data_IF_477576762910
#
_entry.id   IF_477576762910
#
_cell.length_a   1.000
_cell.length_b   1.000
_cell.length_c   1.000
_cell.angle_alpha   90.00
_cell.angle_beta   90.00
_cell.angle_gamma   90.00
#
_symmetry.space_group_name_H-M   'P 1'
#
loop_
_entity.id
_entity.type
_entity.pdbx_description
1 polymer ?
#
# COMPACT_ATOMS: atom_id res chain seq x y z
N UNK A 1 18.35 7.61 8.57
CA UNK A 1 16.79 8.07 8.82
C UNK A 1 16.11 6.13 9.60
N UNK A 2 15.55 5.58 10.87
CA UNK A 2 15.11 4.93 11.07
C UNK A 2 13.77 4.99 10.24
N UNK A 3 13.53 4.60 9.08
CA UNK A 3 12.23 3.94 8.85
C UNK A 3 11.22 3.38 9.75
N UNK A 4 10.46 4.03 10.70
CA UNK A 4 9.57 3.26 11.56
C UNK A 4 8.62 2.74 10.65
N UNK A 5 8.97 1.61 11.34
CA UNK A 5 8.23 0.53 10.30
C UNK A 5 6.94 0.26 11.25
N UNK A 6 5.88 0.32 10.88
CA UNK A 6 4.70 0.35 11.94
C UNK A 6 4.17 -1.64 11.79
N UNK A 7 3.85 -2.08 13.01
CA UNK A 7 4.01 -3.57 12.76
C UNK A 7 2.22 -3.92 13.14
N UNK A 8 1.41 -4.52 12.47
CA UNK A 8 0.42 -4.93 12.62
C UNK A 8 -0.06 -5.92 12.85
N UNK A 9 -0.80 -6.25 13.92
CA UNK A 9 -1.10 -7.50 14.16
C UNK A 9 -2.55 -8.17 13.57
N UNK A 10 -3.47 -7.28 13.41
CA UNK A 10 -4.57 -7.81 12.75
C UNK A 10 -5.45 -7.11 11.82
N UNK A 11 -6.40 -7.77 10.97
CA UNK A 11 -7.14 -6.86 9.62
C UNK A 11 -7.59 -5.68 10.10
N UNK A 12 -8.15 -5.28 10.97
CA UNK A 12 -9.02 -4.19 11.26
C UNK A 12 -8.24 -2.86 11.55
N UNK A 13 -6.81 -2.87 12.19
CA UNK A 13 -6.24 -1.74 12.89
C UNK A 13 -5.22 -1.24 11.39
N UNK A 14 -4.98 -2.61 10.26
CA UNK A 14 -4.25 -2.42 8.60
C UNK A 14 -5.13 -1.55 8.35
N UNK A 15 -6.53 -2.20 8.41
CA UNK A 15 -7.31 -1.12 7.32
C UNK A 15 -7.73 0.22 7.81
N UNK A 16 -7.73 0.61 9.25
CA UNK A 16 -7.73 1.68 9.68
C UNK A 16 -5.84 2.70 9.19
N UNK A 17 -5.00 1.79 8.98
CA UNK A 17 -3.73 3.02 8.79
C UNK A 17 -3.67 2.70 7.14
N UNK A 18 -4.29 1.82 6.79
CA UNK A 18 -4.69 1.84 5.00
C UNK A 18 -5.37 3.22 5.21
N UNK A 19 -6.59 3.54 5.71
CA UNK A 19 -7.38 4.81 5.64
C UNK A 19 -6.43 6.22 5.71
N UNK A 20 -5.77 6.54 7.09
CA UNK A 20 -4.99 7.11 7.27
C UNK A 20 -3.92 7.97 5.92
N UNK A 21 -3.47 6.78 5.55
CA UNK A 21 -2.48 6.48 4.52
C UNK A 21 -2.89 7.14 3.11
N UNK A 22 -4.46 7.11 3.00
CA UNK A 22 -5.67 7.14 1.68
C UNK A 22 -5.65 8.56 1.88
N UNK A 23 -5.73 8.94 3.42
CA UNK A 23 -5.81 10.51 3.64
C UNK A 23 -5.28 11.34 3.46
N UNK A 24 -3.65 11.05 3.30
CA UNK A 24 -2.67 11.25 2.74
C UNK A 24 -2.40 11.72 1.76
N UNK A 25 -2.83 10.89 0.63
CA UNK A 25 -2.79 11.45 -0.79
C UNK A 25 -1.85 10.17 -0.92
N UNK A 26 -1.84 8.77 -0.34
CA UNK A 26 -1.68 7.28 -0.71
C UNK A 26 -2.71 6.99 -1.83
N UNK A 27 -2.27 6.17 -2.43
CA UNK A 27 -3.47 5.99 -3.59
C UNK A 27 -3.73 3.98 -3.99
N UNK A 28 -2.16 3.66 -3.85
CA UNK A 28 -1.96 2.03 -3.92
C UNK A 28 -1.03 1.34 -2.98
N UNK A 29 -1.57 0.30 -2.99
CA UNK A 29 -0.48 -0.83 -2.21
C UNK A 29 -0.35 -1.68 -2.66
N UNK A 30 0.69 -2.73 -2.73
CA UNK A 30 1.15 -3.50 -3.27
C UNK A 30 1.54 -4.48 -2.11
N UNK A 31 2.27 -5.82 -2.10
CA UNK A 31 2.91 -6.66 -1.57
C UNK A 31 4.31 -6.62 -2.06
N UNK A 32 5.42 -6.54 -1.08
CA UNK A 32 6.63 -6.75 -1.62
C UNK A 32 7.22 -8.21 -1.63
N UNK A 33 8.21 -8.75 -2.18
CA UNK A 33 8.85 -9.91 -2.13
C UNK A 33 8.90 -10.97 -0.96
N UNK A 34 8.99 -10.41 0.23
CA UNK A 34 9.06 -11.14 1.12
C UNK A 34 8.03 -11.47 2.30
N UNK A 35 6.95 -10.58 1.38
CA UNK A 35 5.59 -11.10 1.94
C UNK A 35 5.33 -10.96 2.94
N UNK A 36 6.18 -10.53 3.98
CA UNK A 36 5.93 -9.19 5.50
C UNK A 36 5.39 -7.70 5.92
N UNK A 37 5.28 -7.32 3.87
CA UNK A 37 5.25 -5.74 4.09
C UNK A 37 4.53 -5.57 3.04
N UNK A 38 3.47 -4.73 3.37
CA UNK A 38 2.62 -3.69 2.31
C UNK A 38 3.27 -2.59 2.09
N UNK A 39 3.42 -2.06 0.52
CA UNK A 39 4.29 -0.74 0.31
C UNK A 39 3.17 -0.13 -0.48
N UNK A 40 2.98 1.12 0.26
CA UNK A 40 1.97 2.48 -0.42
C UNK A 40 2.99 3.01 -0.89
N UNK A 41 1.86 3.59 -2.36
CA UNK A 41 2.22 4.01 -3.50
C UNK A 41 1.39 5.51 -3.57
N UNK A 42 1.92 6.66 -3.91
CA UNK A 42 0.98 8.23 -4.14
C UNK A 42 0.52 7.86 -5.98
N UNK A 43 1.38 7.61 -6.31
CA UNK A 43 1.25 7.36 -8.14
C UNK A 43 0.95 5.85 -8.37
N UNK A 44 0.50 5.49 -9.48
CA UNK A 44 0.87 4.01 -9.43
C UNK A 44 1.93 3.83 -9.74
N UNK A 45 1.96 2.40 -9.44
CA UNK A 45 3.50 1.88 -9.24
C UNK A 45 3.64 0.97 -10.25
N UNK A 46 4.64 0.48 -10.92
CA UNK A 46 5.01 -0.67 -11.92
C UNK A 46 6.29 -1.19 -10.92
N UNK A 47 5.83 -2.78 -11.30
CA UNK A 47 6.96 -3.55 -10.93
C UNK A 47 8.16 -3.70 -12.02
N UNK A 48 9.16 -3.73 -11.58
CA UNK A 48 10.54 -4.10 -11.89
C UNK A 48 11.23 -5.57 -11.86
N UNK A 49 10.73 -6.31 -12.43
CA UNK A 49 11.13 -7.67 -12.94
C UNK A 49 12.46 -8.54 -12.49
N UNK A 50 13.38 -7.37 -12.96
CA UNK A 50 15.15 -7.44 -12.86
C UNK A 50 15.59 -7.21 -11.29
N UNK A 51 14.74 -6.64 -10.68
CA UNK A 51 14.86 -6.05 -9.51
C UNK A 51 14.06 -6.62 -8.00
N UNK A 52 13.31 -7.12 -8.34
CA UNK A 52 12.09 -7.89 -8.15
C UNK A 52 11.25 -6.65 -6.95
N UNK A 53 11.24 -5.69 -7.31
CA UNK A 53 10.45 -4.69 -6.83
C UNK A 53 9.49 -3.99 -7.27
N UNK A 54 8.57 -2.91 -6.56
CA UNK A 54 7.76 -2.08 -7.01
C UNK A 54 8.56 -0.92 -7.18
N UNK A 55 8.08 0.39 -7.66
CA UNK A 55 8.53 1.49 -7.57
C UNK A 55 7.97 2.31 -8.55
N UNK A 56 8.25 3.52 -8.72
CA UNK A 56 7.29 4.60 -9.44
C UNK A 56 7.92 4.43 -11.02
N UNK A 57 6.93 4.79 -11.93
CA UNK A 57 7.11 4.94 -12.93
C UNK A 57 8.22 5.89 -13.38
N UNK A 58 8.32 7.17 -12.57
CA UNK A 58 8.70 8.44 -12.70
C UNK A 58 8.68 8.84 -11.77
N UNK A 59 9.82 8.68 -10.70
CA UNK A 59 10.19 8.78 -9.55
C UNK A 59 10.31 10.46 -9.11
N UNK A 60 10.72 11.36 -10.58
CA UNK A 60 10.59 13.09 -10.54
C UNK A 60 9.32 13.68 -10.46
N UNK A 61 8.06 12.65 -10.71
CA UNK A 61 6.62 13.57 -10.75
C UNK A 61 6.70 14.23 -9.24
N UNK A 62 6.36 15.41 -9.45
CA UNK A 62 6.10 16.48 -8.35
C UNK A 62 4.64 15.88 -7.15
N UNK A 63 4.26 14.62 -8.00
CA UNK A 63 2.93 14.06 -7.32
C UNK A 63 3.25 12.97 -6.26
N UNK A 64 4.81 12.58 -6.74
CA UNK A 64 5.50 11.48 -6.24
C UNK A 64 5.70 11.63 -5.13
N UNK A 65 5.04 11.15 -3.85
CA UNK A 65 5.66 10.65 -2.66
C UNK A 65 6.85 9.20 -1.91
N UNK A 66 7.56 9.96 -1.16
CA UNK A 66 8.24 8.70 -0.26
C UNK A 66 7.17 7.29 -0.22
N UNK A 67 7.28 6.06 -0.68
CA UNK A 67 6.87 5.08 -0.35
C UNK A 67 6.36 4.89 1.08
N UNK A 68 5.58 4.53 1.56
CA UNK A 68 5.78 4.16 3.54
C UNK A 68 5.19 2.52 3.28
N UNK A 69 5.68 2.07 4.39
CA UNK A 69 5.43 0.41 4.54
C UNK A 69 4.88 0.12 5.64
N UNK A 70 4.22 -1.08 6.31
CA UNK A 70 3.53 -1.28 6.85
C UNK A 70 3.75 -2.74 6.78
N UNK A 71 4.58 -3.48 8.12
CA UNK A 71 4.34 -4.75 8.32
C UNK A 71 2.77 -5.38 8.77
N UNK A 72 2.67 -6.51 7.64
CA UNK A 72 1.25 -7.06 7.62
C UNK A 72 1.24 -8.45 6.96
N UNK A 73 1.09 -9.22 8.06
CA UNK A 73 0.67 -10.45 7.46
C UNK A 73 -0.87 -11.38 6.85
N UNK A 74 -1.79 -10.43 7.86
CA UNK A 74 -3.37 -10.46 7.87
C UNK A 74 -3.97 -10.19 6.38
N UNK A 75 -3.36 -9.29 5.61
CA UNK A 75 -4.21 -8.88 4.28
C UNK A 75 -3.41 -9.58 3.35
N UNK A 76 -3.80 -10.99 3.09
CA UNK A 76 -3.53 -12.39 2.17
C UNK A 76 -3.58 -11.75 0.70
N UNK A 77 -4.98 -10.94 0.55
CA UNK A 77 -5.26 -10.88 -0.94
C UNK A 77 -4.60 -9.81 -1.76
N UNK A 78 -4.11 -8.98 -1.13
CA UNK A 78 -2.71 -8.21 -1.68
C UNK A 78 -1.75 -8.68 -2.18
N UNK A 79 -1.34 -9.55 -2.76
CA UNK A 79 0.00 -10.36 -2.55
C UNK A 79 1.02 -9.99 -3.56
N UNK A 80 2.10 -10.71 -3.61
CA UNK A 80 3.49 -10.61 -4.86
C UNK A 80 2.87 -10.58 -6.03
N UNK A 81 2.51 -12.02 -6.43
CA UNK A 81 1.73 -12.72 -7.29
C UNK A 81 0.85 -11.95 -8.23
N UNK A 82 0.37 -10.77 -8.04
CA UNK A 82 -0.92 -9.80 -8.53
C UNK A 82 0.30 -9.17 -9.41
N UNK A 83 -0.25 -8.87 -10.41
CA UNK A 83 0.31 -8.37 -11.72
C UNK A 83 0.10 -6.93 -11.78
N UNK A 84 -0.83 -6.41 -10.73
CA UNK A 84 -1.28 -5.19 -10.73
C UNK A 84 -1.06 -4.37 -9.03
N UNK A 85 -0.75 -3.24 -9.09
CA UNK A 85 -1.28 -2.73 -7.79
C UNK A 85 -2.81 -2.57 -7.55
N UNK A 86 -3.00 -2.61 -6.20
CA UNK A 86 -4.05 -2.65 -5.71
C UNK A 86 -4.87 -0.88 -5.03
N UNK A 87 -5.71 -0.47 -5.58
CA UNK A 87 -6.29 1.04 -5.35
C UNK A 87 -6.86 0.89 -3.71
N UNK A 88 -6.65 1.51 -2.87
CA UNK A 88 -6.68 1.45 -1.36
C UNK A 88 -7.77 1.81 -1.38
N UNK A 89 -8.72 2.99 -1.71
CA UNK A 89 -9.56 3.15 -1.81
C UNK A 89 -10.76 2.03 -2.12
N UNK A 90 -10.59 1.01 -3.25
CA UNK A 90 -11.24 -0.29 -3.54
C UNK A 90 -11.29 -0.71 -2.56
N UNK A 91 -10.34 -1.24 -2.52
CA UNK A 91 -9.71 -2.06 -1.17
C UNK A 91 -10.24 -1.98 -0.03
N UNK A 92 -10.50 -0.32 0.31
CA UNK A 92 -11.29 -0.48 1.85
C UNK A 92 -12.73 -0.31 2.12
N UNK A 93 -13.56 0.03 0.52
CA UNK A 93 -14.81 -0.21 0.18
C UNK A 93 -15.16 -1.41 0.69
N UNK A 94 -14.69 -2.42 -0.24
CA UNK A 94 -14.51 -3.44 -0.42
C UNK A 94 -14.44 -4.54 1.03
N UNK A 95 -13.78 -3.62 2.07
CA UNK A 95 -13.88 -4.29 3.38
C UNK A 95 -14.71 -3.50 4.28
N UNK A 96 -15.53 -2.56 3.95
CA UNK A 96 -17.16 -2.02 5.07
C UNK A 96 -16.06 -0.62 5.75
N UNK A 97 -15.17 -0.57 5.03
CA UNK A 97 -14.22 0.99 5.21
C UNK A 97 -14.43 2.25 4.49
N UNK A 98 -15.66 2.10 3.78
CA UNK A 98 -16.25 3.55 3.00
C UNK A 98 -16.40 4.68 3.96
N UNK A 99 -16.23 5.62 3.40
CA UNK A 99 -16.43 6.85 4.50
C UNK A 99 -18.34 6.74 4.34
N UNK A 100 -18.74 6.67 5.49
CA UNK A 100 -20.03 7.32 5.68
C UNK A 100 -20.49 8.94 5.23
N UNK A 101 -21.18 8.77 3.93
CA UNK A 101 -21.26 10.54 3.07
C UNK A 101 -22.43 11.04 4.48
N UNK A 102 -22.23 11.63 5.45
CA UNK A 102 -22.39 12.55 5.76
C UNK A 102 -23.21 14.05 4.92
#
# INVERSE_FOLDING_TARGET
>A
MVKEYVRLKNRMDTLKELKKYFDRGFRYVVRDLEGEWLVLFSLKPKRYMDLEAWGYVNEDDPKARPCQIIRNLDITEINWKSRNAVLIEDFLKNNGIAESEE
#
